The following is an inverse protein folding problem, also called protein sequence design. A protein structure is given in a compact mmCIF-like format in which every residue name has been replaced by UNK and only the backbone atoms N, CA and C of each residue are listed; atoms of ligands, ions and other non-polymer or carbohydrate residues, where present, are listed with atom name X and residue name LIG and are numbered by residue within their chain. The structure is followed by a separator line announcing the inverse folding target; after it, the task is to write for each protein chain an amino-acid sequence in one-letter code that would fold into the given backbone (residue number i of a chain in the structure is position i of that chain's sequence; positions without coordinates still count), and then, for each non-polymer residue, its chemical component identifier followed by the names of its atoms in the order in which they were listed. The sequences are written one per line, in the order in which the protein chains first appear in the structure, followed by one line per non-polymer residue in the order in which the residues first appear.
data_IF_389279689700
#
_entry.id   IF_389279689700
#
_cell.length_a   1.000
_cell.length_b   1.000
_cell.length_c   1.000
_cell.angle_alpha   90.00
_cell.angle_beta   90.00
_cell.angle_gamma   90.00
#
_symmetry.space_group_name_H-M   'P 1'
#
loop_
_entity.id
_entity.type
_entity.pdbx_description
1 polymer ?
#
# COMPACT_ATOMS: atom_id res chain seq x y z
N UNK A 1 -14.99 37.57 29.37
CA UNK A 1 -13.56 37.10 29.09
C UNK A 1 -12.52 36.66 27.76
N UNK A 2 -11.66 36.86 27.94
CA UNK A 2 -11.16 37.01 26.34
C UNK A 2 -10.30 35.40 26.19
N UNK A 3 -11.06 34.76 24.97
CA UNK A 3 -10.53 33.23 24.68
C UNK A 3 -8.81 33.72 24.20
N UNK A 4 -8.14 34.57 24.26
CA UNK A 4 -7.06 35.38 23.72
C UNK A 4 -5.50 34.86 24.05
N UNK A 5 -5.39 33.84 25.01
CA UNK A 5 -4.65 33.38 25.94
C UNK A 5 -4.01 31.55 25.46
N UNK A 6 -5.03 31.14 24.99
CA UNK A 6 -4.48 29.68 24.79
C UNK A 6 -4.02 29.93 22.98
N UNK A 7 -3.08 30.86 21.99
CA UNK A 7 -2.49 30.72 21.13
C UNK A 7 -0.73 31.28 21.48
N UNK A 8 -0.56 31.21 22.87
CA UNK A 8 0.75 31.35 23.28
C UNK A 8 1.96 30.01 23.20
N UNK A 9 1.55 29.07 22.35
CA UNK A 9 2.57 28.31 22.13
C UNK A 9 3.44 28.81 21.28
N UNK A 10 4.44 27.56 21.24
CA UNK A 10 5.81 28.12 20.47
C UNK A 10 5.78 29.04 19.76
N UNK A 11 6.91 29.45 19.24
CA UNK A 11 7.02 30.89 18.29
C UNK A 11 7.50 30.34 16.97
N UNK A 12 6.93 30.53 15.61
CA UNK A 12 7.16 29.83 14.28
C UNK A 12 8.56 29.33 14.46
N UNK A 13 9.36 29.90 14.51
CA UNK A 13 11.17 29.58 14.44
C UNK A 13 11.40 28.40 15.51
N UNK A 14 10.70 28.14 16.51
CA UNK A 14 11.01 27.19 17.46
C UNK A 14 10.76 25.50 17.00
N UNK A 15 9.08 26.11 15.86
CA UNK A 15 8.57 24.67 15.64
C UNK A 15 9.49 24.51 14.25
N UNK A 16 9.64 25.35 13.72
CA UNK A 16 10.46 25.01 12.47
C UNK A 16 11.81 24.11 12.63
N UNK A 17 12.27 24.61 13.79
CA UNK A 17 13.76 24.13 14.48
C UNK A 17 13.09 22.46 14.95
N UNK A 18 12.10 22.09 15.41
CA UNK A 18 11.56 20.91 15.85
C UNK A 18 11.25 20.76 14.48
N UNK A 19 10.63 20.77 13.33
CA UNK A 19 10.55 19.70 11.96
C UNK A 19 11.91 19.74 11.65
N UNK A 20 12.72 20.77 10.95
CA UNK A 20 13.89 20.28 11.23
C UNK A 20 14.66 18.93 11.42
N UNK A 21 14.09 18.99 12.99
CA UNK A 21 14.52 17.34 13.69
C UNK A 21 14.17 16.92 12.86
N UNK A 22 13.30 16.34 13.13
CA UNK A 22 12.31 15.46 12.35
C UNK A 22 12.40 15.00 10.68
N UNK A 23 12.97 15.72 10.08
CA UNK A 23 13.21 15.90 8.68
C UNK A 23 14.37 15.43 8.78
N UNK A 24 15.73 15.74 9.16
CA UNK A 24 16.84 14.89 9.58
C UNK A 24 16.55 13.42 10.16
N UNK A 25 15.60 13.01 11.10
CA UNK A 25 15.40 11.68 11.19
C UNK A 25 14.71 10.85 10.36
N UNK A 26 14.41 11.38 9.27
CA UNK A 26 13.64 10.51 8.02
C UNK A 26 12.16 11.05 8.73
N UNK A 27 11.85 11.16 9.75
CA UNK A 27 10.30 11.35 9.73
C UNK A 27 9.14 12.49 9.07
N UNK A 28 9.27 12.10 7.76
CA UNK A 28 8.75 13.17 6.82
C UNK A 28 7.57 13.79 6.67
N UNK A 29 6.56 12.44 7.13
CA UNK A 29 5.32 13.20 7.44
C UNK A 29 5.06 13.92 8.68
N UNK A 30 5.54 13.78 9.45
CA UNK A 30 5.86 14.69 11.54
C UNK A 30 6.24 16.04 10.91
N UNK A 31 7.51 15.95 10.13
CA UNK A 31 8.14 17.01 10.01
C UNK A 31 7.16 17.71 9.24
N UNK A 32 6.80 17.72 7.65
CA UNK A 32 5.47 18.46 7.23
C UNK A 32 3.92 18.87 7.96
N UNK A 33 3.83 17.92 8.65
CA UNK A 33 3.13 18.73 9.40
C UNK A 33 3.42 19.93 10.43
N UNK A 34 4.37 19.83 10.88
CA UNK A 34 5.12 21.53 11.64
C UNK A 34 5.56 22.14 10.87
N UNK A 35 6.13 21.86 9.68
CA UNK A 35 6.49 23.18 8.96
C UNK A 35 5.10 23.74 8.30
N UNK A 36 3.66 23.16 8.31
CA UNK A 36 2.00 23.46 7.98
C UNK A 36 1.78 24.13 9.31
N UNK A 37 1.99 23.74 10.18
CA UNK A 37 1.74 24.27 11.53
C UNK A 37 2.68 25.69 11.57
N UNK A 38 4.25 25.87 11.32
CA UNK A 38 4.89 26.69 11.14
C UNK A 38 4.01 28.34 10.22
N UNK A 39 4.37 27.71 9.60
CA UNK A 39 3.77 28.44 8.27
C UNK A 39 2.39 29.15 8.50
N UNK A 40 1.53 28.64 9.21
CA UNK A 40 0.12 29.00 9.72
C UNK A 40 0.59 30.21 10.99
N UNK A 41 1.56 30.24 11.86
CA UNK A 41 2.07 30.98 12.67
C UNK A 41 3.19 32.03 12.04
N UNK A 42 3.70 31.93 10.88
CA UNK A 42 4.37 33.39 10.25
C UNK A 42 3.56 34.12 9.36
N UNK A 43 2.45 33.48 9.07
CA UNK A 43 1.74 34.19 8.12
C UNK A 43 1.01 35.66 8.83
N UNK A 44 1.63 35.77 9.53
CA UNK A 44 0.81 37.46 10.66
C UNK A 44 2.46 38.07 10.98
N UNK A 45 3.18 37.64 11.46
CA UNK A 45 4.81 37.86 12.31
C UNK A 45 5.88 37.93 11.13
N UNK A 46 6.05 37.00 10.25
CA UNK A 46 7.30 36.99 9.28
C UNK A 46 6.70 36.56 8.06
N UNK A 47 6.12 37.35 7.18
CA UNK A 47 5.82 36.96 5.75
C UNK A 47 6.94 36.22 5.21
N UNK A 48 8.14 36.60 5.03
CA UNK A 48 9.01 37.05 4.01
C UNK A 48 9.85 34.54 4.96
N UNK A 49 9.16 34.56 5.92
CA UNK A 49 9.67 32.89 6.15
C UNK A 49 8.48 32.18 5.52
N UNK A 50 7.67 32.48 4.81
CA UNK A 50 6.53 31.78 4.20
C UNK A 50 7.45 31.04 3.20
N UNK A 51 7.67 31.30 2.25
CA UNK A 51 8.73 31.17 0.92
C UNK A 51 9.02 30.07 1.45
N UNK A 52 10.63 30.20 2.28
CA UNK A 52 10.80 29.01 3.20
C UNK A 52 10.22 27.57 3.59
N UNK A 53 9.19 28.40 3.97
CA UNK A 53 8.31 27.06 4.77
C UNK A 53 7.83 25.99 3.84
N UNK A 54 7.56 27.10 2.86
CA UNK A 54 6.99 26.00 1.88
C UNK A 54 7.75 25.28 0.91
N UNK A 55 8.85 26.20 0.63
CA UNK A 55 9.87 25.20 -0.03
C UNK A 55 10.54 23.77 1.22
N UNK A 56 10.61 24.44 2.02
CA UNK A 56 10.47 22.82 2.72
C UNK A 56 9.56 21.47 3.37
N UNK A 57 8.19 22.52 2.96
CA UNK A 57 6.48 21.64 2.92
C UNK A 57 7.28 21.31 1.01
N UNK A 58 7.43 21.67 0.66
CA UNK A 58 8.10 20.88 -1.09
C UNK A 58 8.93 19.50 -0.54
N UNK A 59 9.80 19.72 -0.18
CA UNK A 59 11.21 18.51 -0.06
C UNK A 59 10.45 17.72 1.10
N UNK A 60 9.66 17.85 2.09
CA UNK A 60 8.99 16.66 3.15
C UNK A 60 8.20 16.20 1.95
N UNK A 61 7.62 16.59 0.61
CA UNK A 61 6.65 16.16 0.18
C UNK A 61 7.29 14.77 -1.01
N UNK A 62 8.48 15.67 -1.16
CA UNK A 62 9.52 15.03 -2.41
C UNK A 62 9.94 13.57 -2.04
N UNK A 63 10.29 13.76 -0.54
CA UNK A 63 10.99 12.83 0.66
C UNK A 63 10.33 11.48 0.56
N UNK A 64 8.64 11.93 1.13
CA UNK A 64 7.64 10.77 0.86
C UNK A 64 7.71 10.42 -0.37
N UNK A 65 7.68 10.95 -1.60
CA UNK A 65 7.09 10.43 -2.69
C UNK A 65 8.83 9.37 -2.97
N UNK A 66 9.47 9.45 -2.90
CA UNK A 66 10.91 8.70 -2.85
C UNK A 66 10.72 7.91 -1.75
N UNK A 67 10.57 7.78 -0.65
CA UNK A 67 10.03 6.26 0.19
C UNK A 67 8.84 5.94 -0.79
N UNK A 68 7.82 5.94 -0.94
CA UNK A 68 6.82 5.20 -1.47
C UNK A 68 7.63 4.59 -3.16
N UNK A 69 8.26 5.85 -3.91
CA UNK A 69 8.85 4.90 -5.27
C UNK A 69 9.75 4.03 -5.01
N UNK A 70 10.50 3.90 -3.67
CA UNK A 70 11.52 3.04 -3.01
C UNK A 70 10.80 1.87 -2.82
N UNK A 71 9.42 1.74 -2.08
CA UNK A 71 8.58 0.72 -1.67
C UNK A 71 7.69 0.12 -2.92
N UNK A 72 7.65 0.97 -3.54
CA UNK A 72 7.06 0.52 -5.42
C UNK A 72 7.86 -0.39 -5.75
N UNK A 73 9.24 -0.47 -6.13
CA UNK A 73 10.34 -1.16 -6.48
C UNK A 73 9.95 -2.14 -6.30
N UNK A 74 10.50 -2.50 -4.39
CA UNK A 74 10.58 -3.57 -4.05
C UNK A 74 9.33 -4.27 -4.22
N UNK A 75 8.05 -4.17 -4.42
CA UNK A 75 6.84 -4.81 -4.86
C UNK A 75 6.53 -4.86 -6.19
N UNK A 76 7.25 -4.60 -7.40
CA UNK A 76 7.61 -4.45 -8.71
C UNK A 76 8.63 -5.87 -8.69
N UNK A 77 9.69 -6.10 -7.67
CA UNK A 77 10.53 -7.17 -7.65
C UNK A 77 10.01 -8.49 -6.60
N UNK A 78 9.58 -7.95 -6.04
CA UNK A 78 8.53 -9.11 -5.58
C UNK A 78 7.25 -9.56 -6.30
N UNK A 79 7.15 -9.18 -7.32
CA UNK A 79 6.31 -9.44 -8.27
C UNK A 79 4.38 -8.97 -7.67
N UNK A 80 4.16 -8.18 -7.31
CA UNK A 80 3.47 -7.56 -6.37
C UNK A 80 2.79 -5.99 -7.18
N UNK A 81 2.38 -6.07 -8.26
CA UNK A 81 2.62 -5.20 -9.02
C UNK A 81 1.27 -4.07 -9.38
N UNK A 82 0.03 -4.64 -8.61
CA UNK A 82 -1.25 -3.68 -8.20
C UNK A 82 -0.75 -2.88 -6.76
N UNK A 83 -0.19 -3.65 -5.82
CA UNK A 83 0.18 -2.22 -5.08
C UNK A 83 1.36 -2.07 -5.33
N UNK A 84 2.53 -1.70 -6.00
CA UNK A 84 3.29 -1.11 -6.95
C UNK A 84 2.47 -0.05 -7.14
N UNK A 85 1.68 0.13 -8.46
CA UNK A 85 0.69 0.51 -8.73
C UNK A 85 0.47 2.12 -8.20
N UNK A 86 -0.28 1.59 -6.70
CA UNK A 86 -1.46 2.32 -5.99
C UNK A 86 0.07 3.22 -4.87
N UNK A 87 1.31 2.53 -5.09
CA UNK A 87 1.76 3.18 -4.39
C UNK A 87 2.77 4.39 -5.09
N UNK A 88 2.92 4.06 -6.51
CA UNK A 88 3.65 4.83 -7.60
C UNK A 88 2.59 6.27 -7.79
N UNK A 89 0.92 5.90 -7.57
CA UNK A 89 -0.11 7.17 -8.04
C UNK A 89 0.23 7.78 -6.52
N UNK A 90 0.23 7.66 -5.45
CA UNK A 90 0.64 7.88 -4.35
C UNK A 90 1.76 8.53 -4.42
N UNK A 91 2.89 8.03 -4.45
CA UNK A 91 4.35 9.07 -4.56
C UNK A 91 4.16 10.08 -5.96
N UNK A 92 3.32 9.84 -6.94
CA UNK A 92 3.36 11.36 -8.00
C UNK A 92 2.22 12.21 -7.40
N UNK A 93 1.18 11.95 -6.96
CA UNK A 93 0.36 13.33 -5.97
C UNK A 93 0.94 13.91 -5.25
N UNK A 94 2.17 13.60 -4.32
CA UNK A 94 3.03 14.23 -3.25
C UNK A 94 4.29 14.91 -4.41
N UNK A 95 5.21 14.21 -5.04
CA UNK A 95 5.65 14.56 -5.98
C UNK A 95 5.69 16.50 -6.60
N UNK A 96 7.06 16.93 -6.14
CA UNK A 96 6.72 18.70 -6.62
C UNK A 96 7.80 19.20 -7.09
N UNK A 97 8.96 17.98 -7.47
CA UNK A 97 10.07 17.92 -8.33
C UNK A 97 9.86 17.11 -9.70
N UNK A 98 9.81 18.10 -10.46
CA UNK A 98 9.23 17.64 -12.17
C UNK A 98 10.26 16.35 -12.59
N UNK A 99 11.25 15.96 -11.87
CA UNK A 99 12.18 15.27 -12.80
C UNK A 99 11.35 14.00 -12.19
N UNK A 100 11.61 13.89 -10.58
CA UNK A 100 10.76 12.81 -9.47
C UNK A 100 9.38 12.46 -10.41
N UNK A 101 8.82 13.34 -10.78
CA UNK A 101 7.23 13.07 -11.61
C UNK A 101 7.29 12.24 -12.54
N UNK A 102 8.07 12.58 -13.42
CA UNK A 102 8.42 11.96 -14.71
C UNK A 102 8.89 10.49 -14.74
N UNK A 103 10.01 10.32 -13.52
CA UNK A 103 10.48 9.07 -13.49
C UNK A 103 9.15 8.59 -12.69
N UNK A 104 8.66 8.45 -11.98
CA UNK A 104 7.09 7.96 -11.34
C UNK A 104 6.13 7.72 -12.73
N UNK A 105 5.64 8.62 -13.42
CA UNK A 105 4.92 8.40 -14.52
C UNK A 105 5.77 7.10 -15.51
N UNK A 106 6.77 6.73 -15.65
CA UNK A 106 7.69 6.27 -16.86
C UNK A 106 7.52 4.61 -16.03
N UNK A 107 7.66 4.82 -14.31
CA UNK A 107 7.50 3.57 -14.09
C UNK A 107 6.06 2.82 -13.76
N UNK A 108 4.53 4.08 -14.18
CA UNK A 108 3.32 3.42 -13.74
C UNK A 108 3.70 3.13 -15.09
N UNK A 109 3.41 3.89 -16.48
CA UNK A 109 3.55 3.50 -17.53
C UNK A 109 4.03 2.09 -17.94
N UNK A 110 5.33 1.53 -17.64
CA UNK A 110 5.99 0.40 -17.45
C UNK A 110 4.95 -0.57 -17.04
N UNK A 111 4.12 -0.55 -15.99
CA UNK A 111 3.29 -1.77 -15.55
C UNK A 111 1.97 -2.06 -15.68
N UNK A 112 1.71 -0.78 -16.51
CA UNK A 112 0.68 -0.27 -17.16
C UNK A 112 0.45 -1.45 -18.71
N UNK A 113 1.61 -1.20 -19.10
CA UNK A 113 1.48 -1.52 -20.63
C UNK A 113 2.41 -3.07 -20.51
N UNK A 114 2.35 -3.60 -19.45
CA UNK A 114 2.41 -5.10 -19.03
C UNK A 114 1.60 -5.82 -18.08
N UNK A 115 0.15 -5.81 -18.23
CA UNK A 115 -0.40 -6.26 -17.40
C UNK A 115 -0.08 -8.03 -17.58
N UNK A 116 0.52 -8.59 -16.57
CA UNK A 116 0.18 -9.70 -16.46
C UNK A 116 -0.97 -10.52 -16.68
N UNK A 117 -1.38 -11.05 -17.51
CA UNK A 117 -2.87 -12.34 -17.71
C UNK A 117 -2.37 -12.83 -16.42
N UNK A 118 -3.17 -12.33 -15.29
CA UNK A 118 -3.21 -13.60 -14.08
C UNK A 118 -4.08 -14.56 -14.87
N UNK A 119 -2.97 -16.03 -15.23
CA UNK A 119 -3.90 -16.79 -16.14
C UNK A 119 -4.16 -17.96 -14.65
N UNK A 120 -5.60 -17.19 -14.37
CA UNK A 120 -6.08 -18.35 -13.74
C UNK A 120 -6.51 -19.76 -14.37
N UNK A 121 -4.92 -20.59 -14.18
CA UNK A 121 -5.12 -21.87 -14.82
C UNK A 121 -6.91 -22.11 -14.39
N UNK A 122 -7.55 -22.68 -15.66
CA UNK A 122 -8.73 -23.22 -15.64
C UNK A 122 -8.34 -24.83 -15.15
N UNK A 123 -8.08 -25.43 -14.08
CA UNK A 123 -8.23 -26.62 -13.88
C UNK A 123 -9.81 -26.79 -13.70
N UNK A 124 -11.13 -26.72 -14.61
CA UNK A 124 -12.05 -26.83 -14.43
C UNK A 124 -12.84 -27.75 -15.59
N UNK A 125 -11.72 -28.35 -16.34
CA UNK A 125 -12.51 -29.26 -17.42
C UNK A 125 -12.88 -30.33 -16.70
N UNK A 126 -14.17 -30.84 -16.86
CA UNK A 126 -15.19 -31.84 -17.30
C UNK A 126 -14.43 -33.24 -17.72
N UNK A 127 -14.98 -34.23 -16.92
CA UNK A 127 -15.18 -35.24 -16.59
C UNK A 127 -16.35 -36.07 -16.80
N UNK A 128 -17.12 -35.60 -17.78
CA UNK A 128 -18.39 -36.28 -18.22
C UNK A 128 -18.02 -37.42 -19.21
N UNK A 129 -18.71 -38.06 -18.69
CA UNK A 129 -18.60 -39.34 -20.38
C UNK A 129 -17.57 -40.58 -19.94
N UNK A 130 -17.57 -41.57 -18.77
CA UNK A 130 -17.82 -43.29 -19.27
C UNK A 130 -19.06 -43.35 -19.00
N UNK A 131 -20.41 -43.91 -19.92
CA UNK A 131 -21.44 -44.63 -19.43
C UNK A 131 -21.13 -46.02 -20.23
N UNK A 132 -22.30 -47.08 -20.14
CA UNK A 132 -22.46 -48.04 -18.89
C UNK A 132 -22.39 -49.58 -19.68
N UNK A 133 -23.10 -50.55 -18.62
CA UNK A 133 -23.38 -51.92 -19.07
C UNK A 133 -22.04 -53.14 -18.30
N UNK A 134 -22.34 -53.54 -16.95
CA UNK A 134 -22.61 -55.26 -16.96
C UNK A 134 -22.79 -55.22 -15.28
N UNK A 135 -23.73 -55.43 -15.07
CA UNK A 135 -24.64 -57.35 -14.60
C UNK A 135 -23.58 -58.33 -14.32
N UNK A 136 -23.18 -58.07 -13.28
CA UNK A 136 -23.13 -59.38 -12.33
C UNK A 136 -23.27 -59.74 -10.73
N UNK A 137 -24.47 -60.47 -10.86
CA UNK A 137 -24.75 -61.08 -9.59
C UNK A 137 -24.37 -61.19 -8.27
N UNK A 138 -24.54 -60.98 -7.68
CA UNK A 138 -24.32 -61.84 -5.99
C UNK A 138 -24.56 -63.16 -6.35
N UNK A 139 -23.33 -63.46 -5.52
CA UNK A 139 -23.96 -64.87 -4.40
C UNK A 139 -23.82 -64.76 -3.27
N UNK A 140 -24.41 -65.79 -2.26
CA UNK A 140 -24.87 -65.26 -1.02
C UNK A 140 -23.88 -65.98 -0.32
N UNK A 141 -24.21 -65.52 0.56
CA UNK A 141 -23.64 -66.09 2.37
C UNK A 141 -24.12 -67.22 3.16
N UNK A 142 -23.97 -68.24 2.63
CA UNK A 142 -23.98 -69.17 3.34
C UNK A 142 -23.30 -69.47 4.37
N UNK A 143 -23.46 -69.52 6.23
CA UNK A 143 -22.73 -69.81 6.87
C UNK A 143 -23.06 -70.01 8.19
N UNK A 144 -24.55 -69.61 8.66
CA UNK A 144 -24.66 -70.34 9.99
C UNK A 144 -25.26 -71.66 10.04
N UNK A 145 -24.74 -72.75 10.39
CA UNK A 145 -25.12 -74.44 10.69
C UNK A 145 -24.88 -74.48 12.32
N UNK A 146 -26.20 -74.41 13.07
CA UNK A 146 -26.43 -74.68 14.27
C UNK A 146 -27.49 -76.06 13.99
N UNK A 147 -27.66 -77.20 13.75
CA UNK A 147 -28.05 -77.89 14.06
C UNK A 147 -28.82 -78.37 14.97
N UNK A 148 -30.65 -79.28 15.62
CA UNK A 148 -30.72 -79.33 16.18
C UNK A 148 -30.46 -80.79 17.31
N UNK A 149 -30.72 -80.80 18.48
CA UNK A 149 -31.22 -81.87 19.61
C UNK A 149 -30.78 -83.27 19.27
N UNK A 150 -30.37 -83.63 20.40
CA UNK A 150 -30.85 -85.18 20.87
C UNK A 150 -29.19 -86.32 20.56
N UNK A 151 -28.85 -86.90 21.76
CA UNK A 151 -29.32 -88.05 22.27
C UNK A 151 -29.39 -88.05 23.41
#
# INVERSE_FOLDING_TARGET
MKLSHLFTGKPYDEIEKDADALFQMGEYGSAKLEYERALHKSAKKAPEAQDQLETKIAECKNALALEHLKSAENLIEAGLHEEAQDLLRLALELARDKQLAIEIEEQLKQLETHPIVHEISRISDNKKDLNPVAAIRHPPLLGQNSRICSN
#
